data_IF_647981329924
#
_entry.id   IF_647981329924
#
_cell.length_a   1.000
_cell.length_b   1.000
_cell.length_c   1.000
_cell.angle_alpha   90.00
_cell.angle_beta   90.00
_cell.angle_gamma   90.00
#
_symmetry.space_group_name_H-M   'P 1'
#
loop_
_entity.id
_entity.type
_entity.pdbx_description
1 polymer ?
#
# COMPACT_ATOMS: atom_id res chain seq x y z
N UNK A 1 -2.06 -42.19 47.89
CA UNK A 1 -3.40 -41.48 47.27
C UNK A 1 -3.44 -40.41 47.31
N UNK A 2 -3.44 -39.75 45.75
CA UNK A 2 -2.94 -39.04 45.13
C UNK A 2 -4.45 -37.80 45.29
N UNK A 3 -3.90 -36.69 45.95
CA UNK A 3 -4.84 -35.30 46.19
C UNK A 3 -5.01 -34.76 44.86
N UNK A 4 -6.06 -34.79 43.97
CA UNK A 4 -5.79 -34.03 43.01
C UNK A 4 -6.53 -32.49 43.26
N UNK A 5 -5.35 -31.42 43.18
CA UNK A 5 -5.72 -30.06 43.40
C UNK A 5 -6.22 -29.35 42.27
N UNK A 6 -8.36 -29.62 42.51
CA UNK A 6 -8.79 -28.97 41.03
C UNK A 6 -8.10 -27.44 41.74
N UNK A 7 -7.20 -26.99 40.71
CA UNK A 7 -7.06 -25.89 40.24
C UNK A 7 -8.15 -24.66 39.61
N UNK A 8 -9.55 -23.97 40.77
CA UNK A 8 -10.05 -23.18 40.46
C UNK A 8 -9.28 -21.93 40.01
N UNK A 9 -8.93 -21.82 38.79
CA UNK A 9 -8.65 -20.46 38.09
C UNK A 9 -10.27 -19.50 38.56
N UNK A 10 -9.88 -18.34 39.01
CA UNK A 10 -10.95 -17.58 39.51
C UNK A 10 -11.30 -16.66 37.97
N UNK A 11 -12.30 -16.50 37.67
CA UNK A 11 -12.80 -15.44 36.52
C UNK A 11 -12.68 -14.53 36.36
N UNK A 12 -12.02 -13.38 37.68
CA UNK A 12 -10.81 -12.81 37.57
C UNK A 12 -9.96 -12.78 37.39
N UNK A 13 -9.52 -13.48 37.68
CA UNK A 13 -7.28 -13.95 36.79
C UNK A 13 -7.10 -14.07 35.38
N UNK A 14 -8.61 -15.09 34.54
CA UNK A 14 -8.66 -15.06 33.25
C UNK A 14 -9.23 -13.32 32.55
N UNK A 15 -10.32 -12.86 33.48
CA UNK A 15 -9.99 -11.21 32.55
C UNK A 15 -9.01 -10.59 32.82
N UNK A 16 -8.40 -10.50 33.69
CA UNK A 16 -7.06 -10.11 34.03
C UNK A 16 -5.61 -10.49 32.77
N UNK A 17 -5.56 -11.72 32.90
CA UNK A 17 -4.52 -12.20 32.12
C UNK A 17 -5.33 -11.82 30.65
N UNK A 18 -6.62 -11.98 30.16
CA UNK A 18 -7.17 -11.08 28.68
C UNK A 18 -6.76 -9.35 28.30
N UNK A 19 -6.86 -8.90 29.38
CA UNK A 19 -6.42 -7.69 29.64
C UNK A 19 -5.17 -7.29 29.21
N UNK A 20 -4.49 -7.85 30.20
CA UNK A 20 -2.68 -7.73 29.79
C UNK A 20 -2.45 -8.30 28.67
N UNK A 21 -3.24 -9.21 28.05
CA UNK A 21 -2.56 -10.29 26.55
C UNK A 21 -3.24 -8.83 25.52
N UNK A 22 -4.04 -8.44 25.47
CA UNK A 22 -4.66 -7.64 24.89
C UNK A 22 -4.07 -5.75 24.76
N UNK A 23 -3.08 -5.67 25.83
CA UNK A 23 -2.41 -4.40 26.10
C UNK A 23 -0.93 -4.51 25.41
N UNK A 24 -0.32 -5.96 26.06
CA UNK A 24 0.90 -6.70 25.32
C UNK A 24 0.81 -6.74 23.57
N UNK A 25 -0.15 -6.88 23.21
CA UNK A 25 -0.53 -6.58 21.81
C UNK A 25 -1.15 -5.92 21.36
N UNK A 26 -1.44 -4.57 21.83
CA UNK A 26 -1.41 -3.35 21.69
C UNK A 26 -0.40 -2.90 21.30
N UNK A 27 0.61 -3.05 22.42
CA UNK A 27 1.95 -2.37 22.60
C UNK A 27 2.75 -3.20 21.61
N UNK A 28 3.06 -4.35 20.97
CA UNK A 28 3.53 -5.34 20.24
C UNK A 28 3.05 -4.32 18.64
N UNK A 29 1.64 -4.53 18.54
CA UNK A 29 1.14 -3.83 16.86
C UNK A 29 1.65 -2.04 17.14
N UNK A 30 1.81 -2.06 18.07
CA UNK A 30 1.87 -0.32 18.12
C UNK A 30 3.50 0.29 17.93
N UNK A 31 4.07 -0.91 18.71
CA UNK A 31 6.00 -1.04 18.33
C UNK A 31 5.99 -1.55 16.90
N UNK A 32 5.14 -2.14 16.22
CA UNK A 32 5.40 -3.10 15.19
C UNK A 32 5.36 -1.76 14.13
N UNK A 33 4.09 -0.99 14.27
CA UNK A 33 3.39 0.18 13.19
C UNK A 33 4.49 0.70 13.14
N UNK A 34 4.89 1.44 14.30
CA UNK A 34 5.62 2.74 14.47
C UNK A 34 7.21 2.31 13.55
N UNK A 35 7.93 0.95 13.91
CA UNK A 35 8.78 0.23 13.25
C UNK A 35 8.36 0.34 11.65
N UNK A 36 6.81 0.06 11.51
CA UNK A 36 6.82 -0.16 9.90
C UNK A 36 5.69 1.22 9.51
N UNK A 37 5.94 2.38 10.33
CA UNK A 37 5.41 3.48 9.79
C UNK A 37 7.12 4.20 8.77
N UNK A 38 8.14 4.11 9.64
CA UNK A 38 8.85 3.84 8.45
C UNK A 38 9.28 3.25 7.24
N UNK A 39 8.58 1.93 7.45
CA UNK A 39 8.80 0.92 6.46
C UNK A 39 7.72 1.33 5.41
N UNK A 40 6.77 1.96 5.49
CA UNK A 40 5.57 2.90 4.56
C UNK A 40 6.29 3.21 3.57
N UNK A 41 6.99 3.92 4.12
CA UNK A 41 7.69 5.33 2.94
C UNK A 41 8.69 4.51 2.52
N UNK A 42 9.53 3.51 2.56
CA UNK A 42 10.29 2.53 2.63
C UNK A 42 10.07 1.81 1.05
N UNK A 43 8.51 0.91 0.91
CA UNK A 43 8.01 0.13 0.53
C UNK A 43 8.12 0.58 -1.00
N UNK A 44 7.98 1.94 -1.32
CA UNK A 44 7.39 2.33 -2.79
C UNK A 44 8.52 2.88 -3.58
N UNK A 45 9.55 3.49 -2.92
CA UNK A 45 11.38 3.16 -3.55
C UNK A 45 11.66 1.77 -3.31
N UNK A 46 11.06 0.77 -2.98
CA UNK A 46 11.67 -0.49 -3.11
C UNK A 46 11.34 -1.71 -4.33
N UNK A 47 9.78 -1.47 -4.46
CA UNK A 47 9.07 -1.89 -5.05
C UNK A 47 9.39 -1.10 -6.74
N UNK A 48 9.27 0.31 -6.46
CA UNK A 48 9.70 0.86 -8.30
C UNK A 48 11.60 0.90 -8.49
N UNK A 49 12.26 0.54 -7.80
CA UNK A 49 13.47 0.22 -8.20
C UNK A 49 13.48 -1.49 -8.64
N UNK A 50 12.31 -2.06 -7.69
CA UNK A 50 12.53 -3.66 -8.65
C UNK A 50 12.25 -3.79 -9.60
N UNK A 51 10.94 -2.85 -9.75
CA UNK A 51 10.32 -2.62 -11.15
C UNK A 51 11.25 -2.09 -12.49
N UNK A 52 11.56 -0.81 -11.99
CA UNK A 52 12.84 -0.45 -13.04
C UNK A 52 13.61 -1.41 -13.39
N UNK A 53 14.28 -2.15 -12.30
CA UNK A 53 15.60 -2.99 -12.79
C UNK A 53 14.67 -4.10 -13.65
N UNK A 54 14.17 -4.77 -13.23
CA UNK A 54 13.00 -6.29 -14.27
C UNK A 54 12.91 -5.04 -15.55
N UNK A 55 12.49 -4.13 -15.45
CA UNK A 55 11.98 -3.30 -16.99
C UNK A 55 12.79 -2.92 -17.73
N UNK A 56 13.97 -2.63 -17.02
CA UNK A 56 15.82 -1.89 -17.96
C UNK A 56 15.77 -1.85 -19.22
N UNK A 57 15.96 -4.03 -19.47
CA UNK A 57 16.28 -4.12 -20.75
C UNK A 57 15.22 -3.95 -21.59
N UNK A 58 13.83 -3.49 -21.46
CA UNK A 58 12.82 -3.83 -22.57
C UNK A 58 11.83 -2.52 -22.39
N UNK A 59 11.97 -1.49 -21.50
CA UNK A 59 11.63 -0.41 -21.64
C UNK A 59 12.55 0.96 -21.65
N UNK A 60 12.02 2.09 -22.55
CA UNK A 60 12.78 3.08 -22.23
C UNK A 60 13.23 4.01 -20.69
N UNK A 61 14.49 4.14 -20.88
CA UNK A 61 15.04 4.42 -19.76
C UNK A 61 15.02 5.82 -18.98
N UNK A 62 14.54 6.87 -19.99
CA UNK A 62 13.63 8.13 -19.60
C UNK A 62 12.30 8.17 -18.97
N UNK A 63 11.21 7.27 -19.67
CA UNK A 63 10.26 6.94 -19.00
C UNK A 63 10.28 6.00 -17.56
N UNK A 64 11.10 4.69 -17.52
CA UNK A 64 11.09 4.18 -16.22
C UNK A 64 11.65 4.94 -15.24
N UNK A 65 13.08 6.20 -15.49
CA UNK A 65 13.55 7.19 -14.29
C UNK A 65 12.67 8.03 -14.23
N UNK A 66 11.80 8.91 -14.99
CA UNK A 66 10.64 9.76 -15.05
C UNK A 66 9.53 9.05 -13.95
N UNK A 67 9.17 7.64 -13.73
CA UNK A 67 8.20 7.22 -13.34
C UNK A 67 8.95 6.84 -11.53
N UNK A 68 9.95 6.52 -11.68
CA UNK A 68 10.73 6.02 -10.41
C UNK A 68 10.55 7.38 -9.50
N UNK A 69 11.06 8.38 -10.50
CA UNK A 69 11.33 9.75 -9.84
C UNK A 69 9.87 10.52 -9.28
N UNK A 70 8.92 10.48 -9.74
CA UNK A 70 7.43 10.31 -9.39
C UNK A 70 6.80 9.69 -8.54
N UNK A 71 7.12 8.45 -8.62
CA UNK A 71 6.89 7.41 -7.49
C UNK A 71 7.39 7.84 -5.88
N UNK A 72 8.72 8.24 -6.41
CA UNK A 72 9.65 8.59 -5.12
C UNK A 72 9.35 9.86 -4.12
N UNK A 73 8.85 10.93 -5.43
CA UNK A 73 8.69 12.00 -5.17
C UNK A 73 7.09 12.39 -4.41
N UNK A 74 6.29 11.55 -4.51
CA UNK A 74 4.98 11.34 -4.14
C UNK A 74 5.48 10.42 -2.83
N UNK A 75 5.89 9.67 -2.63
CA UNK A 75 5.94 8.95 -1.41
C UNK A 75 6.90 10.12 -0.38
N UNK A 76 8.06 10.78 -0.54
CA UNK A 76 8.27 12.02 0.01
C UNK A 76 7.85 13.08 0.39
N UNK A 77 6.64 13.37 -0.58
CA UNK A 77 5.62 14.51 -0.56
C UNK A 77 4.45 13.78 0.90
N UNK A 78 4.12 12.67 0.94
CA UNK A 78 3.69 11.78 1.83
C UNK A 78 3.90 11.76 3.26
N UNK A 79 5.54 11.36 2.83
CA UNK A 79 6.31 11.30 4.14
C UNK A 79 6.54 12.57 4.94
N UNK A 80 6.61 13.77 4.35
CA UNK A 80 6.22 14.88 4.77
C UNK A 80 5.55 15.25 5.01
N UNK A 81 3.92 15.24 4.49
CA UNK A 81 3.32 15.81 4.77
C UNK A 81 2.38 14.77 6.47
N UNK A 82 2.84 13.74 6.31
CA UNK A 82 2.46 12.62 7.74
C UNK A 82 3.45 13.41 9.04
N UNK A 83 4.37 13.62 8.75
CA UNK A 83 5.36 14.64 9.57
C UNK A 83 5.20 15.64 9.75
N UNK A 84 4.82 16.31 9.20
CA UNK A 84 4.33 17.88 9.58
C UNK A 84 3.15 18.02 10.42
N UNK A 85 1.94 17.05 10.15
CA UNK A 85 1.09 16.73 10.68
C UNK A 85 1.05 16.02 12.14
N UNK A 86 1.89 15.58 11.88
CA UNK A 86 2.22 15.03 13.77
C UNK A 86 2.66 15.87 14.57
N UNK A 87 3.61 16.82 13.54
CA UNK A 87 4.19 18.00 14.94
C UNK A 87 3.25 18.96 15.17
N UNK A 88 2.38 19.17 14.09
CA UNK A 88 1.53 20.62 14.35
C UNK A 88 0.16 20.06 14.78
N UNK A 89 -0.94 20.85 15.68
CA UNK A 89 -1.59 20.53 15.93
C UNK A 89 -2.82 21.32 14.86
N UNK A 90 -2.76 20.63 13.87
CA UNK A 90 -3.30 20.76 12.56
C UNK A 90 -4.70 20.63 12.93
N UNK A 91 -5.97 21.04 12.41
CA UNK A 91 -7.68 20.64 12.50
C UNK A 91 -7.65 19.43 11.47
N UNK A 92 -8.34 18.22 12.22
CA UNK A 92 -8.77 17.08 11.21
C UNK A 92 -8.71 16.74 9.95
N UNK A 93 -10.05 17.62 9.83
CA UNK A 93 -10.07 18.04 8.35
C UNK A 93 -8.93 18.18 7.39
N UNK A 94 -8.19 19.09 7.75
CA UNK A 94 -6.65 19.35 6.96
C UNK A 94 -5.92 18.28 6.87
N UNK A 95 -5.59 17.63 8.36
CA UNK A 95 -4.92 15.94 8.20
C UNK A 95 -5.94 15.31 7.10
N UNK A 96 -7.11 15.16 7.56
CA UNK A 96 -7.63 14.20 6.36
C UNK A 96 -7.56 14.39 4.75
N UNK A 97 -7.84 15.49 4.52
CA UNK A 97 -7.86 16.22 3.05
C UNK A 97 -6.49 15.89 2.37
N UNK A 98 -5.06 16.47 3.41
CA UNK A 98 -3.77 15.82 2.97
C UNK A 98 -3.65 14.52 2.68
N UNK A 99 -4.12 13.95 3.44
CA UNK A 99 -3.85 12.19 3.34
C UNK A 99 -4.73 11.67 2.21
N UNK A 100 -5.83 12.50 2.10
CA UNK A 100 -6.41 11.42 0.81
C UNK A 100 -5.61 12.27 -0.37
N UNK A 101 -5.16 13.68 -0.70
CA UNK A 101 -4.98 14.36 -1.61
C UNK A 101 -3.38 13.27 -2.47
N UNK A 102 -2.39 13.30 -0.87
CA UNK A 102 -1.35 12.15 -0.89
C UNK A 102 -1.51 10.90 -1.57
N UNK A 103 -2.50 10.36 -1.28
CA UNK A 103 -2.88 9.05 -0.98
C UNK A 103 -3.27 8.88 -2.34
N UNK A 104 -3.90 10.08 -3.28
CA UNK A 104 -4.45 10.18 -4.75
C UNK A 104 -3.54 10.41 -5.79
N UNK A 105 -2.56 11.18 -5.21
CA UNK A 105 -1.44 11.38 -6.25
C UNK A 105 -0.68 10.12 -6.48
N UNK A 106 -0.31 9.46 -5.30
CA UNK A 106 0.57 8.14 -5.48
C UNK A 106 -0.12 7.09 -6.38
N UNK A 107 -1.77 7.03 -6.38
CA UNK A 107 -2.34 6.08 -6.60
C UNK A 107 -2.11 6.22 -8.49
N UNK A 108 -2.21 7.71 -8.99
CA UNK A 108 -2.46 8.13 -10.17
C UNK A 108 -1.00 8.17 -10.47
N UNK A 109 0.18 8.22 -9.74
CA UNK A 109 1.34 7.55 -10.09
C UNK A 109 2.08 6.35 -10.56
N UNK A 110 1.36 5.46 -9.72
CA UNK A 110 1.09 3.81 -9.87
C UNK A 110 0.94 3.77 -10.60
N UNK A 111 -0.67 3.77 -11.47
CA UNK A 111 -1.56 3.85 -12.67
C UNK A 111 -0.83 4.30 -13.84
N UNK A 112 -0.58 5.44 -13.51
CA UNK A 112 0.05 5.95 -14.73
C UNK A 112 1.07 5.55 -15.59
N UNK A 113 1.76 5.29 -14.36
CA UNK A 113 3.38 4.90 -14.61
C UNK A 113 3.19 3.29 -15.42
N UNK A 114 2.18 2.33 -14.66
CA UNK A 114 1.71 1.07 -15.06
C UNK A 114 1.31 0.95 -16.27
N UNK A 115 0.07 1.92 -16.96
CA UNK A 115 -0.28 2.29 -17.83
C UNK A 115 0.82 2.29 -18.74
N UNK A 116 1.57 3.28 -18.86
CA UNK A 116 2.75 3.41 -20.01
C UNK A 116 3.73 2.25 -19.91
N UNK A 117 4.02 1.60 -18.96
CA UNK A 117 5.03 0.76 -19.09
C UNK A 117 4.30 -0.73 -19.87
N UNK A 118 3.13 -0.93 -19.04
CA UNK A 118 2.47 -2.38 -19.61
C UNK A 118 2.55 -2.69 -21.09
N UNK A 119 2.16 -2.10 -21.91
CA UNK A 119 2.02 -2.51 -23.04
C UNK A 119 3.48 -2.59 -23.96
N UNK A 120 4.58 -1.88 -23.50
CA UNK A 120 5.87 -2.22 -24.00
C UNK A 120 7.00 -3.49 -23.76
N UNK A 121 6.33 -3.81 -22.02
CA UNK A 121 7.64 -4.88 -21.23
C UNK A 121 6.66 -6.01 -21.83
N UNK A 122 7.39 -7.39 -21.78
CA UNK A 122 6.88 -8.92 -21.91
C UNK A 122 5.99 -9.00 -21.12
N UNK A 123 5.32 -10.27 -21.36
CA UNK A 123 4.16 -10.87 -20.19
C UNK A 123 4.32 -11.21 -19.06
N UNK A 124 5.62 -11.85 -18.92
CA UNK A 124 6.49 -12.20 -17.33
C UNK A 124 6.11 -10.73 -16.10
N UNK A 125 6.82 -9.63 -17.02
CA UNK A 125 7.28 -8.03 -16.18
C UNK A 125 5.84 -7.85 -16.07
N UNK A 126 4.77 -7.72 -17.23
CA UNK A 126 3.57 -7.35 -16.68
C UNK A 126 2.66 -7.71 -16.29
N UNK A 127 2.91 -9.44 -15.45
CA UNK A 127 2.17 -10.21 -14.88
C UNK A 127 2.56 -10.17 -13.25
N UNK A 128 3.92 -9.56 -13.37
CA UNK A 128 4.69 -9.17 -11.77
C UNK A 128 3.97 -7.79 -10.97
N UNK A 129 3.94 -6.86 -12.19
CA UNK A 129 3.44 -5.31 -12.40
C UNK A 129 2.26 -5.48 -11.80
N UNK A 130 1.23 -6.28 -12.14
CA UNK A 130 -0.07 -6.48 -12.36
C UNK A 130 0.21 -7.35 -10.35
N UNK A 131 0.48 -7.82 -10.24
CA UNK A 131 0.66 -8.64 -8.61
C UNK A 131 1.16 -7.29 -7.94
N UNK A 132 2.31 -6.38 -8.19
CA UNK A 132 2.88 -5.45 -7.34
C UNK A 132 1.48 -4.56 -7.55
N UNK A 133 0.79 -4.20 -8.10
CA UNK A 133 -0.62 -3.21 -8.61
C UNK A 133 -1.57 -3.61 -7.27
N UNK A 134 -1.83 -4.85 -7.36
CA UNK A 134 -2.43 -5.60 -6.32
C UNK A 134 -2.48 -5.76 -5.11
N UNK A 135 -0.80 -5.72 -5.12
CA UNK A 135 -1.00 -5.60 -3.34
C UNK A 135 -0.66 -4.22 -2.78
N UNK A 136 -0.33 -3.88 -3.69
CA UNK A 136 -0.72 -2.25 -3.41
C UNK A 136 -1.89 -2.01 -3.30
N UNK A 137 -3.15 -2.29 -3.87
CA UNK A 137 -4.34 -1.88 -3.69
C UNK A 137 -4.84 -2.71 -2.50
N UNK A 138 -4.28 -4.03 -2.30
CA UNK A 138 -4.71 -4.81 -0.82
C UNK A 138 -4.19 -4.26 0.31
N UNK A 139 -3.00 -3.62 0.09
CA UNK A 139 -2.59 -2.52 1.53
C UNK A 139 -3.36 -1.92 1.64
N UNK A 140 -3.59 -1.18 0.43
CA UNK A 140 -4.27 0.77 0.85
C UNK A 140 -5.60 0.64 1.12
N UNK A 141 -6.22 -0.57 1.09
CA UNK A 141 -7.71 -1.10 1.72
C UNK A 141 -7.77 -1.28 3.19
N UNK A 142 -6.42 -1.74 3.86
CA UNK A 142 -6.21 -1.77 5.51
C UNK A 142 -6.22 -0.52 5.82
N UNK A 143 -6.14 0.72 4.99
CA UNK A 143 -5.43 1.56 5.59
C UNK A 143 -6.38 2.76 5.62
N UNK A 144 -7.12 2.65 4.66
CA UNK A 144 -8.31 3.32 3.91
C UNK A 144 -9.42 3.15 4.69
N UNK A 145 -9.92 1.90 5.06
CA UNK A 145 -11.22 1.47 5.31
C UNK A 145 -12.30 2.13 6.18
N UNK A 146 -11.36 3.04 6.92
CA UNK A 146 -11.59 3.91 8.00
C UNK A 146 -12.51 5.53 6.50
N UNK A 147 -12.20 5.55 5.61
CA UNK A 147 -12.89 6.54 4.92
C UNK A 147 -13.14 5.59 3.28
N UNK A 148 -14.40 5.75 3.01
CA UNK A 148 -15.03 4.82 1.97
C UNK A 148 -14.80 5.96 0.62
N UNK A 149 -14.51 7.17 0.84
CA UNK A 149 -14.65 8.02 -0.52
C UNK A 149 -12.97 7.73 -1.00
N UNK A 150 -12.12 8.04 0.11
CA UNK A 150 -10.74 8.00 -0.35
C UNK A 150 -10.58 6.54 -0.73
N UNK A 151 -10.84 5.32 -0.27
CA UNK A 151 -10.66 4.14 -1.48
C UNK A 151 -11.33 4.17 -2.91
N UNK A 152 -12.48 4.82 -2.92
CA UNK A 152 -12.94 4.60 -4.58
C UNK A 152 -12.19 5.43 -5.34
N UNK A 153 -11.46 7.11 -4.67
CA UNK A 153 -11.00 7.74 -5.43
C UNK A 153 -9.07 7.00 -5.48
N UNK A 154 -8.64 6.32 -4.74
CA UNK A 154 -7.37 5.37 -4.76
C UNK A 154 -7.72 4.41 -5.95
N UNK A 155 -8.76 3.67 -5.83
CA UNK A 155 -9.32 2.65 -6.70
C UNK A 155 -9.17 2.97 -8.15
N UNK A 156 -9.92 4.44 -8.28
CA UNK A 156 -9.97 4.81 -9.69
C UNK A 156 -8.64 5.30 -9.91
N UNK A 157 -7.84 6.21 -9.11
CA UNK A 157 -6.85 6.62 -9.77
C UNK A 157 -5.59 5.43 -9.86
N UNK A 158 -5.46 4.17 -9.26
CA UNK A 158 -4.74 3.04 -9.78
C UNK A 158 -5.03 1.81 -10.94
N UNK A 159 -6.70 2.11 -10.97
CA UNK A 159 -7.39 0.69 -11.60
C UNK A 159 -7.13 1.57 -13.10
N UNK A 160 -8.27 2.38 -12.94
CA UNK A 160 -8.59 3.29 -14.32
C UNK A 160 -7.60 3.36 -15.34
N UNK A 161 -6.31 3.91 -15.09
CA UNK A 161 -5.15 3.79 -16.14
C UNK A 161 -5.24 2.76 -16.48
N UNK A 162 -5.00 1.91 -15.75
CA UNK A 162 -4.08 0.42 -16.30
C UNK A 162 -5.02 -0.52 -17.24
N UNK A 163 -6.67 -0.28 -16.60
CA UNK A 163 -7.87 -1.15 -17.68
C UNK A 163 -7.58 -0.02 -18.89
N UNK A 164 -7.19 1.05 -18.75
CA UNK A 164 -7.36 2.26 -20.00
C UNK A 164 -6.28 1.30 -21.37
N UNK A 165 -4.97 1.25 -20.28
CA UNK A 165 -3.80 0.72 -21.44
C UNK A 165 -4.13 -0.73 -21.96
N UNK A 166 -4.88 -1.82 -20.95
CA UNK A 166 -4.96 -2.98 -21.36
C UNK A 166 -5.95 -2.57 -22.39
N UNK A 167 -6.73 -2.17 -22.10
CA UNK A 167 -8.13 -2.06 -23.30
C UNK A 167 -7.57 -1.60 -24.58
N UNK A 168 -6.69 -0.60 -24.69
CA UNK A 168 -5.98 0.09 -26.12
C UNK A 168 -4.69 -0.87 -26.48
N UNK A 169 -4.38 -1.90 -25.61
CA UNK A 169 -3.35 -2.58 -26.16
C UNK A 169 -4.09 -3.88 -26.95
N UNK A 170 -3.67 -3.88 -28.28
CA UNK A 170 -3.89 -4.57 -29.28
C UNK A 170 -3.92 -6.34 -29.34
N UNK A 171 -3.31 -6.44 -27.63
CA UNK A 171 -2.90 -8.20 -28.05
C UNK A 171 -4.63 -9.14 -27.11
N UNK A 172 -4.88 -9.37 -27.64
CA UNK A 172 -6.29 -10.21 -27.18
C UNK A 172 -5.99 -10.97 -25.98
N UNK A 173 -4.55 -11.61 -25.73
CA UNK A 173 -4.69 -12.35 -24.55
C UNK A 173 -3.99 -11.50 -23.46
N UNK A 174 -3.97 -10.49 -22.84
CA UNK A 174 -4.03 -9.60 -21.71
C UNK A 174 -5.14 -9.48 -20.75
N UNK A 175 -6.16 -9.42 -21.59
CA UNK A 175 -7.53 -8.67 -21.08
C UNK A 175 -8.07 -10.24 -20.10
N UNK A 176 -7.83 -11.36 -20.13
CA UNK A 176 -8.22 -12.89 -19.23
C UNK A 176 -7.24 -12.55 -18.35
N UNK A 177 -6.09 -12.33 -18.41
CA UNK A 177 -5.53 -11.87 -16.74
C UNK A 177 -5.89 -10.66 -16.05
N UNK A 178 -6.22 -9.67 -16.68
CA UNK A 178 -7.21 -8.76 -15.86
C UNK A 178 -8.58 -8.90 -15.39
N UNK A 179 -9.16 -10.24 -15.44
CA UNK A 179 -10.53 -10.38 -14.93
C UNK A 179 -10.17 -11.79 -14.12
N UNK A 180 -9.26 -12.56 -14.16
CA UNK A 180 -8.97 -13.67 -12.64
C UNK A 180 -8.34 -12.99 -11.72
#
# INVERSE_FOLDING_TARGET
MATALVNEARPEDAVAADERVRSDLARLLQARLVSESRLGVWVHPLLITVIVALSWPDAPHELLLGWAGAVVFSALVRGAWLFISSRRRLTERVVRTGVRATVTLLAITWGVGGALVLPIVPFETTALLLVVLAGLIASSLTTLAADPLSVRGFLAGIALPVFVALAMSEQSHHLAAAIV
#
